data_IF_741844083331
#
_entry.id   IF_741844083331
#
_cell.length_a   1.000
_cell.length_b   1.000
_cell.length_c   1.000
_cell.angle_alpha   90.00
_cell.angle_beta   90.00
_cell.angle_gamma   90.00
#
_symmetry.space_group_name_H-M   'P 1'
#
loop_
_entity.id
_entity.type
_entity.pdbx_description
1 polymer ?
#
# COMPACT_ATOMS: atom_id res chain seq x y z
N UNK A 1 -14.19 7.43 -70.19
CA UNK A 1 -13.49 6.90 -68.54
C UNK A 1 -13.42 7.55 -67.83
N UNK A 2 -14.40 7.51 -66.92
CA UNK A 2 -14.36 8.16 -65.25
C UNK A 2 -13.55 7.91 -65.10
N UNK A 3 -12.57 8.94 -63.87
CA UNK A 3 -12.14 8.46 -62.32
C UNK A 3 -12.97 8.87 -61.74
N UNK A 4 -13.34 8.44 -60.74
CA UNK A 4 -13.77 9.08 -59.68
C UNK A 4 -12.50 8.43 -58.31
N UNK A 5 -11.94 9.71 -57.50
CA UNK A 5 -10.97 9.81 -56.06
C UNK A 5 -11.97 9.47 -55.42
N UNK A 6 -11.87 8.09 -54.87
CA UNK A 6 -12.31 8.01 -53.39
C UNK A 6 -11.48 9.25 -52.50
N UNK A 7 -11.91 9.60 -51.75
CA UNK A 7 -10.89 10.63 -50.47
C UNK A 7 -11.26 9.80 -49.13
N UNK A 8 -10.74 8.98 -48.90
CA UNK A 8 -10.83 8.54 -47.56
C UNK A 8 -10.57 9.71 -46.40
N UNK A 9 -11.56 9.64 -45.90
CA UNK A 9 -11.02 11.09 -43.97
C UNK A 9 -11.57 10.16 -43.16
N UNK A 10 -10.19 10.24 -43.01
CA UNK A 10 -9.92 9.35 -41.52
C UNK A 10 -10.16 10.41 -39.96
N UNK A 11 -11.28 9.95 -39.64
CA UNK A 11 -11.54 10.77 -38.26
C UNK A 11 -11.04 9.94 -37.35
N UNK A 12 -9.70 10.72 -36.29
CA UNK A 12 -9.52 10.17 -35.41
C UNK A 12 -10.57 10.52 -34.13
N UNK A 13 -11.04 9.55 -33.63
CA UNK A 13 -11.85 9.73 -32.08
C UNK A 13 -10.88 9.62 -31.23
N UNK A 14 -10.85 10.66 -30.56
CA UNK A 14 -9.52 10.93 -29.43
C UNK A 14 -10.30 10.37 -28.17
N UNK A 15 -10.25 9.34 -28.39
CA UNK A 15 -10.98 9.10 -26.86
C UNK A 15 -10.09 9.59 -25.63
N UNK A 16 -10.66 10.73 -24.98
CA UNK A 16 -10.82 11.58 -23.78
C UNK A 16 -10.55 10.48 -22.48
N UNK A 17 -9.58 9.65 -22.50
CA UNK A 17 -9.38 8.52 -21.02
C UNK A 17 -8.91 9.73 -20.56
N UNK A 18 -10.12 10.08 -19.09
CA UNK A 18 -9.65 10.60 -18.22
C UNK A 18 -8.18 9.95 -17.15
N UNK A 19 -7.29 10.87 -17.10
CA UNK A 19 -5.95 10.77 -16.55
C UNK A 19 -6.32 10.48 -15.25
N UNK A 20 -6.69 9.28 -15.15
CA UNK A 20 -6.69 8.52 -13.86
C UNK A 20 -5.03 8.98 -12.93
N UNK A 21 -5.45 10.18 -11.92
CA UNK A 21 -4.37 10.04 -11.18
C UNK A 21 -2.78 9.22 -11.32
N UNK A 22 -2.02 9.38 -11.25
CA UNK A 22 -1.05 8.47 -11.62
C UNK A 22 -0.99 8.00 -10.29
N UNK A 23 -1.69 6.53 -9.62
CA UNK A 23 -1.57 5.85 -8.51
C UNK A 23 0.23 5.51 -8.40
N UNK A 24 0.78 5.15 -7.29
CA UNK A 24 1.83 5.11 -7.23
C UNK A 24 2.34 3.79 -7.34
N UNK A 25 2.38 2.95 -8.57
CA UNK A 25 2.12 1.44 -8.78
C UNK A 25 3.30 0.88 -7.80
N UNK A 26 2.87 -0.24 -6.97
CA UNK A 26 3.52 -1.29 -6.76
C UNK A 26 4.72 -1.66 -7.92
N UNK A 27 5.85 -1.73 -7.76
CA UNK A 27 6.65 -1.48 -8.60
C UNK A 27 6.66 -3.66 -9.27
N UNK A 28 6.78 -3.57 -10.72
CA UNK A 28 6.70 -5.01 -11.36
C UNK A 28 7.86 -6.23 -10.62
N UNK A 29 8.83 -5.49 -10.16
CA UNK A 29 10.33 -6.38 -9.72
C UNK A 29 9.88 -6.79 -8.18
N UNK A 30 8.98 -5.70 -7.65
CA UNK A 30 8.93 -5.85 -6.28
C UNK A 30 8.42 -7.61 -5.81
N UNK A 31 9.58 -8.27 -4.95
CA UNK A 31 9.64 -10.09 -4.36
C UNK A 31 8.32 -9.75 -3.53
N UNK A 32 8.03 -8.87 -2.76
CA UNK A 32 6.67 -8.69 -2.07
C UNK A 32 6.17 -7.99 -1.86
N UNK A 33 4.84 -7.68 -1.81
CA UNK A 33 3.85 -6.37 -1.96
C UNK A 33 3.02 -6.76 -0.84
N UNK A 34 1.74 -5.87 -0.30
CA UNK A 34 0.90 -5.54 0.52
C UNK A 34 -0.16 -4.46 -0.25
N UNK A 35 -1.19 -4.56 -0.33
CA UNK A 35 -2.55 -3.94 -0.43
C UNK A 35 -3.29 -4.61 0.94
N UNK A 36 -3.98 -3.80 1.96
CA UNK A 36 -4.80 -4.00 3.11
C UNK A 36 -6.40 -4.06 2.49
N UNK A 37 -6.46 -4.95 1.61
CA UNK A 37 -7.92 -5.22 1.58
C UNK A 37 -9.38 -6.09 2.25
N UNK A 38 -8.60 -6.69 3.48
CA UNK A 38 -9.72 -7.44 4.07
C UNK A 38 -9.61 -7.05 5.05
N UNK A 39 -8.13 -6.92 5.80
CA UNK A 39 -7.56 -7.09 7.02
C UNK A 39 -6.29 -6.24 7.46
N UNK A 40 -6.41 -5.03 8.71
CA UNK A 40 -5.25 -5.05 8.77
C UNK A 40 -3.62 -5.50 8.78
N UNK A 41 -4.08 -6.63 9.07
CA UNK A 41 -3.15 -7.84 9.26
C UNK A 41 -2.68 -9.11 7.86
N UNK A 42 -3.64 -8.46 6.36
CA UNK A 42 -3.22 -8.94 5.53
C UNK A 42 -1.49 -9.15 5.29
N UNK A 43 -1.51 -9.97 3.96
CA UNK A 43 0.06 -10.12 3.78
C UNK A 43 0.84 -10.75 4.52
N UNK A 44 0.59 -11.78 5.63
CA UNK A 44 1.41 -12.33 7.02
C UNK A 44 1.66 -11.29 7.73
N UNK A 45 1.38 -9.76 7.78
CA UNK A 45 1.59 -9.07 8.52
C UNK A 45 0.79 -9.17 10.17
N UNK A 46 1.62 -9.18 11.26
CA UNK A 46 1.22 -9.73 12.62
C UNK A 46 0.88 -7.93 13.24
N UNK A 47 -0.39 -7.64 14.16
CA UNK A 47 -0.56 -6.41 14.85
C UNK A 47 0.12 -6.95 16.36
N UNK A 48 1.18 -6.03 16.70
CA UNK A 48 1.74 -6.09 18.30
C UNK A 48 1.01 -4.77 18.45
N UNK A 49 0.04 -4.59 19.16
CA UNK A 49 -0.82 -3.72 19.81
C UNK A 49 -1.38 -4.55 21.60
N UNK A 50 -2.05 -3.60 22.28
CA UNK A 50 -2.76 -3.58 23.17
C UNK A 50 -3.84 -4.16 23.20
N UNK A 51 -4.55 -3.91 21.86
CA UNK A 51 -6.08 -4.59 21.55
C UNK A 51 -5.98 -4.51 19.74
N UNK A 52 -6.74 -5.73 19.29
CA UNK A 52 -6.82 -5.38 18.21
C UNK A 52 -7.36 -4.19 17.31
N UNK A 53 -8.17 -3.59 18.39
CA UNK A 53 -8.50 -2.06 18.14
C UNK A 53 -8.05 -0.62 17.89
N UNK A 54 -6.75 -1.36 17.66
CA UNK A 54 -5.56 -0.25 17.87
C UNK A 54 -4.82 -0.48 16.11
N UNK A 55 -5.39 -1.48 15.17
CA UNK A 55 -5.50 -1.12 14.21
C UNK A 55 -6.76 -1.45 13.56
N UNK A 56 -7.08 -0.70 11.83
CA UNK A 56 -8.31 -0.27 11.42
C UNK A 56 -8.09 -0.30 10.23
N UNK A 57 -8.64 -0.71 9.10
CA UNK A 57 -9.40 -0.69 7.99
C UNK A 57 -9.74 0.57 7.39
N UNK A 58 -8.96 1.75 6.87
CA UNK A 58 -9.85 2.95 6.72
C UNK A 58 -9.32 3.18 5.19
N UNK A 59 -10.06 4.41 4.38
CA UNK A 59 -9.76 4.73 2.94
C UNK A 59 -9.55 6.05 3.16
N UNK A 60 -9.34 7.02 1.99
CA UNK A 60 -8.42 6.10 0.83
C UNK A 60 -7.27 5.92 1.23
N UNK A 61 -6.79 4.84 0.74
CA UNK A 61 -5.39 3.68 0.63
C UNK A 61 -4.71 5.09 -0.49
N UNK A 62 -3.19 4.78 -0.68
CA UNK A 62 -2.07 5.41 -1.85
C UNK A 62 -2.41 4.76 -2.90
N UNK A 63 -2.69 2.99 -2.94
CA UNK A 63 -2.80 2.68 -4.63
C UNK A 63 -3.95 1.86 -4.78
N UNK A 64 -5.13 1.87 -3.40
CA UNK A 64 -6.38 0.93 -3.43
C UNK A 64 -7.39 2.14 -2.66
N UNK A 65 -8.29 0.83 -2.04
CA UNK A 65 -9.51 1.57 -1.48
C UNK A 65 -9.30 1.90 -0.13
N UNK A 66 -8.29 1.19 0.11
CA UNK A 66 -7.78 0.84 1.82
C UNK A 66 -6.21 0.89 2.02
N UNK A 67 -6.46 1.29 3.26
CA UNK A 67 -4.87 1.49 3.86
C UNK A 67 -5.21 0.98 5.42
N UNK A 68 -4.37 0.60 6.51
CA UNK A 68 -4.39 0.57 7.95
C UNK A 68 -3.92 2.10 8.41
N UNK A 69 -4.91 2.37 9.38
CA UNK A 69 -4.81 2.63 10.45
C UNK A 69 -4.39 2.74 11.90
N UNK A 70 -3.00 3.15 12.03
CA UNK A 70 -2.72 2.34 13.44
C UNK A 70 -2.84 3.55 14.51
N UNK A 71 -3.35 3.19 15.75
CA UNK A 71 -2.99 4.24 16.73
C UNK A 71 -3.02 3.59 18.26
N UNK A 72 -1.88 4.28 18.54
CA UNK A 72 -1.32 4.72 19.59
C UNK A 72 -1.48 5.48 20.89
N UNK A 73 -1.84 4.58 22.10
CA UNK A 73 -2.80 5.06 23.23
C UNK A 73 -1.58 5.28 24.39
N UNK A 74 -1.85 6.54 24.86
CA UNK A 74 -0.77 6.62 26.35
C UNK A 74 -1.37 5.24 27.28
N UNK A 75 -0.34 4.45 27.71
CA UNK A 75 -0.14 3.38 28.33
C UNK A 75 0.05 1.87 27.48
N UNK A 76 -0.22 2.06 26.40
CA UNK A 76 0.05 1.13 25.14
C UNK A 76 1.62 0.52 25.60
N UNK A 77 1.84 -0.10 26.70
CA UNK A 77 3.30 -0.37 27.31
C UNK A 77 3.48 -1.78 27.26
N UNK A 78 4.88 -1.88 27.60
CA UNK A 78 5.06 -3.98 27.55
C UNK A 78 4.73 -4.77 26.23
N UNK A 79 4.28 -4.19 25.25
CA UNK A 79 3.98 -5.14 24.17
C UNK A 79 4.76 -5.28 22.45
N UNK A 80 5.25 -6.50 22.82
CA UNK A 80 6.55 -6.94 21.85
C UNK A 80 7.91 -6.38 22.17
N UNK A 81 8.54 -6.08 23.39
CA UNK A 81 9.40 -6.16 23.96
C UNK A 81 9.79 -4.74 24.66
N UNK A 82 8.18 -3.39 24.31
CA UNK A 82 8.51 -2.08 24.14
C UNK A 82 8.92 -1.46 25.53
N UNK A 83 8.53 -2.34 26.50
CA UNK A 83 9.33 -1.70 27.58
C UNK A 83 7.92 -0.70 28.22
N UNK A 84 8.50 0.43 28.44
CA UNK A 84 7.97 1.53 28.89
C UNK A 84 7.63 2.77 27.85
N UNK A 85 7.70 1.99 26.46
CA UNK A 85 7.30 2.31 25.01
C UNK A 85 6.02 2.21 24.93
N UNK A 86 5.07 3.51 24.29
CA UNK A 86 3.93 2.76 24.04
C UNK A 86 4.04 2.33 22.52
N UNK A 87 3.39 1.30 22.24
CA UNK A 87 3.21 0.67 20.93
C UNK A 87 2.02 0.24 19.88
N UNK A 88 1.93 0.80 19.13
CA UNK A 88 0.88 -0.05 18.24
C UNK A 88 1.68 -0.18 15.98
N UNK A 89 1.93 -1.38 16.12
CA UNK A 89 2.40 -1.66 15.07
C UNK A 89 2.47 -3.01 14.47
N UNK A 90 2.65 -3.12 12.99
CA UNK A 90 2.41 -4.36 11.87
C UNK A 90 4.02 -4.49 12.02
N UNK A 91 3.98 -5.78 12.21
CA UNK A 91 5.44 -6.78 12.02
C UNK A 91 5.36 -7.39 10.67
N UNK A 92 6.41 -7.52 10.03
CA UNK A 92 6.48 -9.10 9.21
C UNK A 92 7.72 -9.59 9.88
N UNK A 93 7.32 -10.86 9.98
CA UNK A 93 8.25 -11.66 10.70
C UNK A 93 9.59 -12.09 9.82
N UNK A 94 10.94 -11.74 10.47
CA UNK A 94 11.74 -12.15 9.63
C UNK A 94 11.71 -13.86 8.72
N UNK A 95 11.85 -14.38 7.30
CA UNK A 95 11.97 -15.52 7.11
C UNK A 95 13.84 -16.08 6.40
N UNK A 96 13.88 -16.92 6.22
CA UNK A 96 14.83 -17.53 5.51
C UNK A 96 15.54 -16.61 4.41
N UNK A 97 14.26 -16.41 3.78
CA UNK A 97 14.59 -15.68 2.56
C UNK A 97 14.79 -14.31 2.61
N UNK A 98 14.27 -13.71 3.31
CA UNK A 98 14.48 -12.07 3.94
C UNK A 98 14.77 -11.65 5.12
N UNK A 99 15.67 -10.53 5.44
CA UNK A 99 15.84 -9.63 6.49
C UNK A 99 17.00 -10.83 7.38
N UNK A 100 17.86 -11.57 6.74
CA UNK A 100 19.14 -11.95 6.85
C UNK A 100 20.24 -11.50 7.26
N UNK A 101 21.10 -11.23 8.36
CA UNK A 101 22.06 -10.40 7.98
C UNK A 101 23.26 -10.87 6.61
N UNK A 102 23.98 -9.94 6.46
CA UNK A 102 24.56 -9.24 4.85
C UNK A 102 23.71 -9.87 3.81
N UNK A 103 22.57 -9.58 3.76
CA UNK A 103 21.98 -9.63 2.54
C UNK A 103 21.11 -7.94 2.59
N UNK A 104 21.12 -7.59 0.99
CA UNK A 104 20.81 -6.14 0.66
C UNK A 104 19.25 -6.71 0.34
N UNK A 105 18.45 -5.41 0.62
CA UNK A 105 17.33 -5.62 0.42
C UNK A 105 16.82 -3.81 -0.14
N UNK A 106 15.80 -3.64 -1.07
CA UNK A 106 14.70 -2.70 -1.08
C UNK A 106 13.27 -2.78 -0.49
N UNK A 107 12.89 -1.92 -0.08
CA UNK A 107 11.89 -1.61 0.86
C UNK A 107 11.85 -0.29 0.79
N UNK A 108 9.88 -0.05 0.38
CA UNK A 108 9.11 0.87 0.38
C UNK A 108 7.70 0.80 1.18
N UNK A 109 7.65 2.36 1.56
CA UNK A 109 6.44 2.35 2.31
C UNK A 109 5.97 3.64 2.36
N UNK A 110 4.15 3.77 2.73
CA UNK A 110 3.54 5.10 2.47
C UNK A 110 3.07 4.75 3.69
N UNK A 111 3.25 6.25 4.22
CA UNK A 111 2.69 7.05 5.54
C UNK A 111 2.07 8.04 5.20
N UNK A 112 0.52 8.14 6.32
CA UNK A 112 -0.32 9.42 6.02
C UNK A 112 -0.60 9.86 7.63
N UNK A 113 0.15 11.31 8.17
CA UNK A 113 -0.39 11.59 9.12
C UNK A 113 -1.87 11.96 8.99
N UNK A 114 -2.82 11.94 10.13
CA UNK A 114 -4.12 12.59 10.80
C UNK A 114 -3.92 14.05 10.78
N UNK A 115 -4.46 14.73 10.30
CA UNK A 115 -5.12 16.16 10.02
C UNK A 115 -4.81 16.67 11.33
N UNK A 116 -3.81 17.47 12.00
CA UNK A 116 -3.66 17.94 13.32
C UNK A 116 -5.12 18.70 13.60
#
# INVERSE_FOLDING_TARGET
MKQLRALAVAVAIFVLTPLQPAHAQISPNAVWSCEFTNSPTDCGLYLEAAASTRAALVGPGRDGPTAVQLTTQPGDINIAGSGANDRADLVLARSSTYCNQGQDEWWAHSLMFPPG
#
